data_IF_964818877307
#
_entry.id   IF_964818877307
#
_cell.length_a   1.000
_cell.length_b   1.000
_cell.length_c   1.000
_cell.angle_alpha   90.00
_cell.angle_beta   90.00
_cell.angle_gamma   90.00
#
_symmetry.space_group_name_H-M   'P 1'
#
loop_
_entity.id
_entity.type
_entity.pdbx_description
1 polymer ?
#
# COMPACT_ATOMS: atom_id res chain seq x y z
N UNK A 1 -5.72 17.07 -4.57
CA UNK A 1 -5.10 16.37 -4.71
C UNK A 1 -6.22 15.08 -5.03
N UNK A 2 -5.78 13.92 -5.71
CA UNK A 2 -7.18 12.67 -6.33
C UNK A 2 -6.25 11.61 -6.22
N UNK A 3 -7.14 10.68 -6.22
CA UNK A 3 -6.51 9.68 -6.06
C UNK A 3 -7.46 8.49 -6.57
N UNK A 4 -7.00 7.39 -6.92
CA UNK A 4 -7.84 6.10 -7.70
C UNK A 4 -7.23 4.64 -6.76
N UNK A 5 -7.75 4.26 -6.39
CA UNK A 5 -7.55 2.63 -6.07
C UNK A 5 -7.92 1.60 -7.12
N UNK A 6 -7.32 0.46 -7.18
CA UNK A 6 -8.04 -0.42 -8.16
C UNK A 6 -7.46 -2.19 -7.09
N UNK A 7 -8.38 -2.85 -7.48
CA UNK A 7 -7.77 -4.66 -7.31
C UNK A 7 -8.25 -4.96 -6.31
N UNK A 8 -8.53 -6.72 -6.32
CA UNK A 8 -9.45 -7.27 -5.84
C UNK A 8 -9.11 -8.12 -4.39
N UNK A 9 -10.15 -8.47 -3.49
CA UNK A 9 -9.92 -8.81 -2.29
C UNK A 9 -9.02 -10.22 -2.20
N UNK A 10 -8.93 -10.85 -3.35
CA UNK A 10 -8.70 -12.50 -4.15
C UNK A 10 -7.53 -12.21 -5.09
N UNK A 11 -7.39 -11.00 -5.44
CA UNK A 11 -6.68 -10.50 -6.69
C UNK A 11 -4.89 -10.89 -6.60
N UNK A 12 -4.07 -10.53 -7.35
CA UNK A 12 -2.60 -10.34 -6.99
C UNK A 12 -1.93 -9.48 -6.21
N UNK A 13 -2.16 -8.29 -6.19
CA UNK A 13 -2.21 -6.90 -5.47
C UNK A 13 -3.22 -5.84 -5.02
N UNK A 14 -2.85 -5.05 -4.42
CA UNK A 14 -3.80 -3.61 -4.57
C UNK A 14 -3.02 -3.08 -4.85
N UNK A 15 -2.91 -1.60 -5.54
CA UNK A 15 -2.73 -0.18 -6.25
C UNK A 15 -3.10 0.79 -6.15
N UNK A 16 -2.81 1.88 -5.72
CA UNK A 16 -3.24 3.12 -5.39
C UNK A 16 -2.42 4.08 -6.34
N UNK A 17 -3.05 5.11 -7.14
CA UNK A 17 -2.34 6.45 -7.86
C UNK A 17 -3.01 7.40 -7.01
N UNK A 18 -2.22 7.94 -6.78
CA UNK A 18 -2.30 9.42 -6.05
C UNK A 18 -1.38 10.52 -6.89
N UNK A 19 -2.11 11.53 -7.28
CA UNK A 19 -1.65 13.07 -7.76
C UNK A 19 -2.48 14.11 -7.66
N UNK A 20 -1.48 15.10 -7.53
CA UNK A 20 -1.14 16.78 -6.91
C UNK A 20 -0.83 16.44 -5.45
N UNK A 21 0.09 15.26 -5.03
CA UNK A 21 1.00 15.65 -3.76
C UNK A 21 1.90 16.27 -4.36
N UNK A 22 2.16 17.71 -3.68
CA UNK A 22 3.54 18.80 -4.22
C UNK A 22 4.98 18.24 -3.46
N UNK A 23 5.90 18.65 -4.63
CA UNK A 23 7.43 18.29 -4.37
C UNK A 23 7.41 18.59 -3.19
N UNK A 24 8.94 17.58 -2.46
CA UNK A 24 10.00 17.75 -1.23
C UNK A 24 9.09 17.36 0.22
N UNK A 25 7.72 16.86 -0.17
CA UNK A 25 7.64 16.27 1.30
C UNK A 25 8.15 15.06 1.33
N UNK A 26 8.46 14.78 3.04
CA UNK A 26 9.51 13.34 3.36
C UNK A 26 8.15 12.08 2.98
N UNK A 27 8.75 11.41 2.34
CA UNK A 27 7.66 10.05 2.52
C UNK A 27 8.63 9.11 2.11
N UNK A 28 8.61 7.81 3.18
CA UNK A 28 8.94 6.40 3.15
C UNK A 28 8.16 5.36 3.33
N UNK A 29 8.44 4.24 2.73
CA UNK A 29 7.59 3.13 2.52
C UNK A 29 6.87 3.13 4.27
N UNK A 30 7.88 2.74 5.17
CA UNK A 30 7.84 2.92 6.61
C UNK A 30 6.65 3.67 7.04
N UNK A 31 6.60 4.62 6.88
CA UNK A 31 5.20 5.71 7.57
C UNK A 31 3.73 4.90 6.74
N UNK A 32 3.64 4.29 5.73
CA UNK A 32 2.94 3.57 5.42
C UNK A 32 2.45 2.47 5.61
N UNK A 33 3.70 1.98 6.24
CA UNK A 33 4.22 0.28 6.61
C UNK A 33 3.18 0.46 8.60
N UNK A 34 3.21 1.95 8.51
CA UNK A 34 3.15 1.77 10.13
C UNK A 34 1.28 1.92 10.63
N UNK A 35 0.98 2.20 9.40
CA UNK A 35 -0.57 2.92 9.19
C UNK A 35 -1.33 1.36 8.83
N UNK A 36 -0.57 0.64 7.77
CA UNK A 36 -1.18 -0.95 6.93
C UNK A 36 -0.93 -1.55 9.03
N UNK A 37 0.24 -1.90 9.08
CA UNK A 37 0.34 -2.44 10.13
C UNK A 37 -0.91 -2.21 11.40
N UNK A 38 -1.55 -0.70 11.44
CA UNK A 38 -2.30 -0.05 12.55
C UNK A 38 -3.54 -1.04 12.14
N UNK A 39 -3.86 -0.89 11.07
CA UNK A 39 -5.03 -1.41 10.01
C UNK A 39 -5.66 -2.78 10.62
N UNK A 40 -3.91 -3.72 11.07
CA UNK A 40 -4.43 -5.05 11.25
C UNK A 40 -4.89 -5.79 12.28
N UNK A 41 -4.60 -4.22 13.53
CA UNK A 41 -4.48 -4.42 14.78
C UNK A 41 -6.04 -4.59 15.21
N UNK A 42 -7.00 -4.91 15.89
CA UNK A 42 -8.02 -4.58 17.04
C UNK A 42 -8.92 -5.85 17.22
N UNK A 43 -9.76 -5.53 18.23
CA UNK A 43 -10.42 -6.90 18.86
C UNK A 43 -11.67 -7.05 17.75
N UNK A 44 -11.79 -8.05 17.53
CA UNK A 44 -12.86 -8.96 16.66
C UNK A 44 -11.89 -9.31 14.90
N UNK A 45 -10.71 -8.75 14.90
CA UNK A 45 -10.24 -8.81 13.36
C UNK A 45 -9.71 -10.46 13.57
N UNK A 46 -10.27 -11.37 12.46
CA UNK A 46 -10.13 -12.28 12.02
C UNK A 46 -8.40 -12.98 12.09
N UNK A 47 -8.37 -14.68 12.07
CA UNK A 47 -6.77 -14.59 11.90
C UNK A 47 -5.81 -14.68 10.97
N UNK A 48 -6.64 -14.58 9.37
CA UNK A 48 -5.89 -14.18 8.80
C UNK A 48 -5.16 -12.43 8.87
N UNK A 49 -5.44 -11.30 9.63
CA UNK A 49 -5.03 -10.29 9.51
C UNK A 49 -3.99 -10.47 10.82
N UNK A 50 -3.85 -11.71 11.64
CA UNK A 50 -2.64 -11.96 12.36
C UNK A 50 -1.66 -12.84 11.94
N UNK A 51 -1.48 -12.75 10.62
CA UNK A 51 -0.53 -13.50 9.73
C UNK A 51 0.00 -13.02 8.58
N UNK A 52 -1.05 -12.33 8.02
CA UNK A 52 -0.45 -11.42 6.66
C UNK A 52 0.44 -10.28 7.36
N UNK A 53 1.43 -9.77 6.78
CA UNK A 53 2.28 -8.74 6.96
C UNK A 53 2.19 -7.58 5.64
N UNK A 54 1.16 -6.86 5.99
CA UNK A 54 0.66 -6.25 5.04
C UNK A 54 2.02 -5.05 4.90
N UNK A 55 3.04 -4.70 3.39
CA UNK A 55 3.86 -4.33 2.86
C UNK A 55 3.68 -3.36 1.62
N UNK A 56 3.68 -1.99 2.15
CA UNK A 56 3.87 -1.17 0.64
C UNK A 56 4.72 -1.11 -0.15
N UNK A 57 5.20 -0.82 -1.65
CA UNK A 57 5.78 -1.08 -2.37
C UNK A 57 5.51 0.55 -3.06
N UNK A 58 6.41 1.48 -2.88
CA UNK A 58 6.45 2.70 -3.43
C UNK A 58 7.17 2.36 -4.86
N UNK A 59 6.07 2.86 -6.02
CA UNK A 59 7.00 2.33 -7.64
C UNK A 59 6.81 3.55 -8.29
N UNK A 60 6.59 4.78 -7.97
CA UNK A 60 6.60 6.05 -8.41
C UNK A 60 6.42 7.08 -7.66
N UNK A 61 6.75 8.48 -8.03
CA UNK A 61 6.51 9.49 -7.61
C UNK A 61 6.91 10.05 -5.79
N UNK A 62 8.14 9.14 -5.61
CA UNK A 62 8.98 9.50 -4.51
C UNK A 62 10.38 9.01 -4.96
N UNK A 63 11.31 9.95 -4.53
CA UNK A 63 12.82 9.17 -4.87
C UNK A 63 13.71 9.57 -3.72
N UNK A 64 14.87 9.59 -3.54
CA UNK A 64 15.57 9.46 -1.82
C UNK A 64 14.20 10.19 -0.58
N UNK A 65 13.66 9.77 -0.57
CA UNK A 65 12.80 9.97 0.79
C UNK A 65 11.80 11.05 0.94
N UNK A 66 11.83 11.33 -0.73
CA UNK A 66 10.75 12.98 -0.74
C UNK A 66 10.53 13.08 -2.19
N UNK A 67 9.14 13.83 -1.87
CA UNK A 67 8.23 13.02 -3.37
C UNK A 67 8.57 14.14 -4.21
N UNK A 68 8.58 13.90 -5.57
CA UNK A 68 8.69 14.85 -7.07
C UNK A 68 7.61 15.40 -6.88
N UNK A 69 6.53 15.27 -7.27
CA UNK A 69 5.08 16.11 -7.60
C UNK A 69 4.19 15.48 -8.95
N UNK A 70 5.16 14.22 -9.36
CA UNK A 70 4.69 13.45 -10.09
C UNK A 70 3.60 12.61 -9.10
N UNK A 71 3.24 11.53 -10.06
CA UNK A 71 2.10 10.77 -9.32
C UNK A 71 2.35 9.68 -8.52
N UNK A 72 2.14 9.18 -7.43
CA UNK A 72 2.68 8.29 -6.42
C UNK A 72 1.38 6.96 -6.95
N UNK A 73 2.65 5.96 -7.57
CA UNK A 73 2.05 4.54 -7.41
C UNK A 73 2.49 3.85 -6.17
N UNK A 74 1.32 3.24 -5.55
CA UNK A 74 1.80 2.77 -4.31
C UNK A 74 1.32 0.98 -4.61
N UNK A 75 1.59 -0.17 -4.06
CA UNK A 75 1.60 -1.47 -4.62
C UNK A 75 1.11 -2.15 -3.06
N UNK A 76 0.70 -2.83 -2.71
CA UNK A 76 0.24 -4.13 -1.59
C UNK A 76 -0.07 -5.20 -1.97
N UNK A 77 1.38 -6.39 -2.21
CA UNK A 77 1.00 -7.60 -2.50
C UNK A 77 0.18 -7.73 -2.12
N UNK A 78 -0.95 -9.36 -2.55
CA UNK A 78 -1.79 -10.11 -2.06
C UNK A 78 -1.38 -11.79 -1.92
N UNK A 79 -0.11 -12.02 -0.64
CA UNK A 79 0.13 -13.24 0.06
C UNK A 79 -0.67 -14.35 -0.21
N UNK A 80 -1.76 -14.01 -0.16
CA UNK A 80 -2.81 -15.09 -0.07
C UNK A 80 -3.42 -15.48 -1.66
N UNK A 81 -2.90 -14.76 -2.52
CA UNK A 81 -3.02 -15.29 -4.65
C UNK A 81 -3.07 -16.56 -4.08
N UNK A 82 -1.84 -16.79 -3.88
CA UNK A 82 -1.02 -18.10 -4.22
C UNK A 82 -1.82 -19.25 -4.02
N UNK A 83 -2.86 -18.92 -3.24
CA UNK A 83 -3.84 -20.10 -2.58
C UNK A 83 -5.05 -19.88 -3.54
N UNK A 84 -5.70 -18.74 -4.56
CA UNK A 84 -6.12 -18.46 -5.29
C UNK A 84 -5.97 -19.15 -6.66
N UNK A 85 -4.89 -18.83 -7.07
CA UNK A 85 -4.55 -19.57 -9.21
C UNK A 85 -4.92 -20.73 -9.40
N UNK A 86 -6.40 -21.29 -9.04
CA UNK A 86 -6.80 -23.41 -9.47
C UNK A 86 -8.01 -22.49 -9.97
#
# INVERSE_FOLDING_TARGET
>A
MRYITAGESHGPQLTTIIEGVPAGLSLVADDINEELARRQKGYGRGRRMQIETDQVQILSGVRHGETLGSPIALVVENRDFAHWTK
#
